data_IF_337447118355
#
_entry.id   IF_337447118355
#
_cell.length_a   1.000
_cell.length_b   1.000
_cell.length_c   1.000
_cell.angle_alpha   90.00
_cell.angle_beta   90.00
_cell.angle_gamma   90.00
#
_symmetry.space_group_name_H-M   'P 1'
#
loop_
_entity.id
_entity.type
_entity.pdbx_description
1 polymer ?
#
# COMPACT_ATOMS: atom_id res chain seq x y z
N UNK A 1 -36.64 -20.74 19.98
CA UNK A 1 -35.46 -21.13 19.76
C UNK A 1 -35.38 -20.30 18.79
N UNK A 2 -34.10 -18.68 19.29
CA UNK A 2 -33.59 -17.98 18.37
C UNK A 2 -33.19 -17.61 17.71
N UNK A 3 -33.37 -17.66 16.53
CA UNK A 3 -32.42 -17.83 15.17
C UNK A 3 -31.45 -16.58 15.15
N UNK A 4 -30.22 -16.52 15.14
CA UNK A 4 -29.17 -15.37 15.22
C UNK A 4 -28.74 -14.74 13.66
N UNK A 5 -29.74 -14.22 13.31
CA UNK A 5 -29.53 -13.32 12.31
C UNK A 5 -28.23 -12.24 11.95
N UNK A 6 -27.27 -11.90 13.47
CA UNK A 6 -26.57 -11.32 13.86
C UNK A 6 -25.12 -12.31 13.31
N UNK A 7 -25.23 -13.08 13.28
CA UNK A 7 -23.83 -13.90 12.40
C UNK A 7 -23.18 -13.37 11.07
N UNK A 8 -24.66 -13.35 9.94
CA UNK A 8 -24.68 -12.75 8.60
C UNK A 8 -24.43 -11.35 8.36
N UNK A 9 -24.36 -10.56 9.23
CA UNK A 9 -24.24 -9.31 9.79
C UNK A 9 -23.19 -8.69 9.21
N UNK A 10 -22.01 -9.14 10.60
CA UNK A 10 -21.02 -9.57 10.68
C UNK A 10 -19.83 -9.86 9.20
N UNK A 11 -20.96 -10.33 9.32
CA UNK A 11 -19.44 -10.90 7.64
C UNK A 11 -20.36 -10.49 6.62
N UNK A 12 -21.14 -9.92 6.08
CA UNK A 12 -21.36 -8.45 4.80
C UNK A 12 -20.40 -7.26 5.30
N UNK A 13 -20.40 -7.25 6.68
CA UNK A 13 -19.87 -5.84 7.32
C UNK A 13 -18.32 -6.02 7.23
N UNK A 14 -17.89 -7.00 7.33
CA UNK A 14 -16.32 -7.72 7.44
C UNK A 14 -15.65 -7.39 5.76
N UNK A 15 -16.82 -8.13 4.80
CA UNK A 15 -16.32 -8.06 3.10
C UNK A 15 -16.08 -6.25 2.72
N UNK A 16 -16.99 -5.68 3.45
CA UNK A 16 -17.44 -4.44 2.59
C UNK A 16 -15.88 -3.62 3.04
N UNK A 17 -15.35 -4.03 4.76
CA UNK A 17 -14.02 -3.20 5.46
C UNK A 17 -13.10 -4.04 4.79
N UNK A 18 -13.26 -4.86 4.16
CA UNK A 18 -12.05 -5.30 3.42
C UNK A 18 -11.68 -4.91 2.00
N UNK A 19 -12.96 -4.56 1.01
CA UNK A 19 -12.99 -4.00 0.39
C UNK A 19 -12.19 -2.23 0.55
N UNK A 20 -12.69 -1.94 1.04
CA UNK A 20 -12.51 -0.15 1.13
C UNK A 20 -10.76 -0.16 1.62
N UNK A 21 -10.41 -1.27 2.43
CA UNK A 21 -9.13 -1.44 2.92
C UNK A 21 -8.26 -1.92 1.43
N UNK A 22 -8.89 -2.49 0.50
CA UNK A 22 -8.02 -2.82 -0.91
C UNK A 22 -7.92 -1.51 -1.60
N UNK A 23 -9.15 -0.54 -1.72
CA UNK A 23 -9.28 1.06 -2.25
C UNK A 23 -8.38 1.54 -1.62
N UNK A 24 -8.36 1.77 0.03
CA UNK A 24 -7.59 1.92 0.40
C UNK A 24 -5.85 1.91 0.19
N UNK A 25 -5.39 0.54 0.18
CA UNK A 25 -3.99 0.11 -0.05
C UNK A 25 -3.60 0.56 -1.94
N UNK A 26 -4.54 0.32 -2.72
CA UNK A 26 -4.23 1.25 -4.18
C UNK A 26 -4.15 2.64 -4.38
N UNK A 27 -4.92 3.36 -3.55
CA UNK A 27 -4.50 5.15 -3.37
C UNK A 27 -3.26 4.84 -3.00
N UNK A 28 -2.77 4.48 -2.24
CA UNK A 28 -1.48 4.67 -0.88
C UNK A 28 0.31 3.98 -2.51
N UNK A 29 -0.73 2.80 -2.89
CA UNK A 29 0.52 2.70 -4.03
C UNK A 29 0.97 3.94 -5.60
N UNK A 30 -0.44 4.30 -5.67
CA UNK A 30 -0.44 5.22 -6.74
C UNK A 30 0.61 6.74 -6.07
N UNK A 31 -0.14 6.60 -4.92
CA UNK A 31 0.50 7.79 -3.97
C UNK A 31 2.34 7.68 -3.38
N UNK A 32 2.62 6.91 -3.37
CA UNK A 32 3.89 6.30 -2.50
C UNK A 32 4.99 6.06 -4.45
N UNK A 33 4.03 5.96 -5.20
CA UNK A 33 4.62 5.69 -6.73
C UNK A 33 5.40 7.38 -7.00
N UNK A 34 4.07 7.80 -6.94
CA UNK A 34 4.85 9.09 -7.63
C UNK A 34 5.71 10.23 -7.06
N UNK A 35 5.44 9.97 -5.36
CA UNK A 35 6.57 10.42 -4.19
C UNK A 35 8.22 9.93 -4.54
N UNK A 36 7.92 8.34 -4.70
CA UNK A 36 9.43 7.51 -5.43
C UNK A 36 9.90 8.63 -6.22
N UNK A 37 9.10 8.76 -7.67
CA UNK A 37 9.57 9.48 -8.38
C UNK A 37 10.13 10.53 -8.47
N UNK A 38 9.28 11.49 -7.65
CA UNK A 38 9.60 12.68 -7.55
C UNK A 38 10.87 13.19 -6.59
N UNK A 39 10.91 12.38 -5.48
CA UNK A 39 12.10 12.28 -4.73
C UNK A 39 13.66 11.65 -5.06
N UNK A 40 13.32 10.80 -6.15
CA UNK A 40 14.20 9.99 -6.41
C UNK A 40 14.55 11.26 -8.03
N UNK A 41 13.89 12.00 -8.55
CA UNK A 41 14.74 12.92 -9.66
C UNK A 41 15.25 14.55 -8.77
N UNK A 42 14.49 14.59 -7.26
CA UNK A 42 15.24 15.54 -6.46
C UNK A 42 16.38 15.04 -6.11
N UNK A 43 16.87 13.82 -5.60
CA UNK A 43 18.08 13.32 -5.41
C UNK A 43 18.84 13.69 -5.99
N UNK A 44 18.91 13.09 -7.31
CA UNK A 44 19.76 12.89 -8.80
C UNK A 44 20.22 14.94 -8.96
N UNK A 45 19.14 15.10 -8.89
CA UNK A 45 19.27 17.16 -8.79
C UNK A 45 20.22 17.38 -8.05
N UNK A 46 20.39 17.25 -6.69
CA UNK A 46 20.89 17.41 -5.45
C UNK A 46 22.06 17.40 -5.63
N UNK A 47 22.41 16.08 -5.91
CA UNK A 47 23.75 15.06 -6.41
C UNK A 47 24.71 16.11 -6.97
N UNK A 48 24.16 16.41 -8.70
CA UNK A 48 24.83 17.18 -9.19
C UNK A 48 25.29 18.42 -9.00
N UNK A 49 24.07 19.54 -7.64
CA UNK A 49 24.47 20.48 -7.43
C UNK A 49 25.43 20.06 -6.70
N UNK A 50 26.18 19.16 -6.16
CA UNK A 50 27.44 19.19 -4.80
C UNK A 50 26.13 18.90 -3.57
N UNK A 51 24.86 19.46 -3.27
CA UNK A 51 24.49 19.51 -1.72
C UNK A 51 24.17 18.38 -1.57
N UNK A 52 25.43 17.82 -0.70
CA UNK A 52 25.24 16.48 0.04
C UNK A 52 23.92 16.28 0.91
N UNK A 53 23.74 17.11 1.80
CA UNK A 53 22.49 17.18 2.66
C UNK A 53 21.52 17.00 2.13
N UNK A 54 20.80 17.77 1.22
CA UNK A 54 19.63 17.75 0.61
C UNK A 54 18.99 16.37 -0.05
N UNK A 55 20.61 16.12 -1.12
CA UNK A 55 20.53 14.94 -1.43
C UNK A 55 20.28 13.37 0.01
N UNK A 56 20.95 13.53 0.18
CA UNK A 56 20.56 12.63 1.41
C UNK A 56 19.66 12.46 1.94
N UNK A 57 18.57 13.52 2.64
CA UNK A 57 16.88 14.12 2.79
C UNK A 57 16.62 13.05 1.52
N UNK A 58 16.67 13.55 0.59
CA UNK A 58 15.72 13.21 -0.36
C UNK A 58 15.81 11.74 -1.09
N UNK A 59 17.08 10.67 -0.54
CA UNK A 59 17.08 9.61 -0.31
C UNK A 59 16.49 9.00 0.55
N UNK A 60 16.18 10.04 1.50
CA UNK A 60 15.45 9.06 2.74
C UNK A 60 13.75 9.04 2.03
N UNK A 61 13.40 9.93 1.94
CA UNK A 61 12.09 10.06 1.38
C UNK A 61 11.53 9.43 -0.04
N UNK A 62 12.92 8.70 -0.55
CA UNK A 62 12.64 7.56 -1.76
C UNK A 62 12.93 5.77 -0.83
N UNK A 63 13.37 6.34 -0.01
CA UNK A 63 13.33 4.73 1.07
C UNK A 63 12.12 4.52 1.64
N UNK A 64 12.07 5.82 2.30
CA UNK A 64 10.07 5.06 2.86
C UNK A 64 9.52 5.20 1.97
N UNK A 65 9.37 5.99 0.31
CA UNK A 65 8.32 5.55 -0.33
C UNK A 65 8.48 4.44 -0.43
N UNK A 66 9.48 4.15 -1.01
CA UNK A 66 10.27 2.38 -1.56
C UNK A 66 9.24 0.92 -0.45
N UNK A 67 9.37 1.81 0.73
CA UNK A 67 8.92 0.54 2.12
C UNK A 67 7.56 0.97 1.97
N UNK A 68 7.00 1.87 1.75
CA UNK A 68 5.25 1.95 1.86
C UNK A 68 4.60 0.94 0.86
N UNK A 69 5.11 1.39 -0.77
CA UNK A 69 5.05 0.13 -2.11
C UNK A 69 5.44 -1.03 -1.59
N UNK A 70 6.48 -1.59 -0.65
CA UNK A 70 6.64 -2.45 -1.02
C UNK A 70 5.64 -3.45 0.27
N UNK A 71 5.45 -2.73 0.84
CA UNK A 71 4.47 -3.19 1.95
C UNK A 71 3.04 -2.91 1.06
N UNK A 72 2.58 -2.39 0.56
CA UNK A 72 1.21 -2.41 0.08
C UNK A 72 1.62 -3.48 -1.23
N UNK A 73 2.29 -3.89 -2.00
CA UNK A 73 2.35 -4.42 -3.10
C UNK A 73 2.15 -5.80 -2.38
N UNK A 74 3.21 -6.42 -0.83
CA UNK A 74 2.82 -7.46 -0.70
C UNK A 74 1.46 -7.71 0.35
N UNK A 75 0.48 -6.81 0.38
CA UNK A 75 -0.88 -6.93 0.71
C UNK A 75 -1.51 -7.19 -0.25
N UNK A 76 -1.57 -6.69 -1.63
CA UNK A 76 -2.00 -7.03 -2.42
C UNK A 76 -1.65 -8.28 -3.32
N UNK A 77 -0.76 -8.72 -2.92
CA UNK A 77 0.00 -9.86 -3.24
C UNK A 77 -0.75 -11.15 -2.24
N UNK A 78 -0.65 -11.02 -0.80
CA UNK A 78 -1.26 -11.73 -0.03
C UNK A 78 -2.89 -11.77 -0.19
N UNK A 79 -3.30 -10.88 -0.55
CA UNK A 79 -5.41 -11.09 -0.78
C UNK A 79 -5.17 -11.89 -1.98
N UNK A 80 -4.30 -11.44 -3.09
CA UNK A 80 -4.38 -11.77 -4.21
C UNK A 80 -4.53 -14.23 -4.31
N UNK A 81 -3.63 -14.44 -3.15
CA UNK A 81 -3.56 -15.67 -3.34
C UNK A 81 -4.61 -16.02 -2.16
N UNK A 82 -5.04 -15.42 -0.86
CA UNK A 82 -6.11 -16.15 -0.40
C UNK A 82 -7.56 -16.17 -0.85
N UNK A 83 -7.76 -15.35 -1.71
CA UNK A 83 -8.92 -15.26 -2.47
C UNK A 83 -8.99 -16.43 -3.32
N UNK A 84 -8.13 -17.18 -4.27
CA UNK A 84 -7.91 -17.91 -5.25
C UNK A 84 -7.12 -19.17 -4.34
N UNK A 85 -7.16 -19.30 -3.14
CA UNK A 85 -7.56 -20.57 -2.00
C UNK A 85 -8.55 -20.72 -1.73
N UNK A 86 -9.62 -19.95 -1.32
CA UNK A 86 -10.96 -19.79 -0.93
C UNK A 86 -12.04 -20.39 -2.52
N UNK A 87 -11.80 -19.97 -3.50
CA UNK A 87 -12.63 -20.37 -4.73
C UNK A 87 -12.42 -21.82 -5.18
N UNK A 88 -11.33 -22.63 -4.61
CA UNK A 88 -10.88 -23.96 -5.00
C UNK A 88 -11.68 -24.93 -4.14
N UNK A 89 -12.26 -24.84 -3.20
CA UNK A 89 -13.37 -25.32 -2.36
C UNK A 89 -14.37 -25.57 -2.15
#
# INVERSE_FOLDING_TARGET
MVETPLVGLDRNTKERLMFFMDLMMFFIVAVSMFFLVLNAYNAGRFFGIGSMGCAQQSLFYVAGSTVFLSVSMTWIFIRFFKRRTIIRR
#
